data_IF_942799137706
#
_entry.id   IF_942799137706
#
_cell.length_a   1.000
_cell.length_b   1.000
_cell.length_c   1.000
_cell.angle_alpha   90.00
_cell.angle_beta   90.00
_cell.angle_gamma   90.00
#
_symmetry.space_group_name_H-M   'P 1'
#
loop_
_entity.id
_entity.type
_entity.pdbx_description
1 polymer ?
#
# COMPACT_ATOMS: atom_id res chain seq x y z
N UNK A 1 -2.73 20.78 -5.20
CA UNK A 1 -1.55 20.63 -6.17
C UNK A 1 -0.79 19.21 -6.07
N UNK A 2 -1.18 18.26 -7.01
CA UNK A 2 -0.75 17.31 -6.90
C UNK A 2 0.98 16.86 -8.06
N UNK A 3 1.61 17.73 -7.52
CA UNK A 3 3.29 18.31 -7.47
C UNK A 3 3.98 16.71 -6.66
N UNK A 4 4.13 15.56 -7.36
CA UNK A 4 5.08 14.69 -7.42
C UNK A 4 5.07 13.22 -7.68
N UNK A 5 4.50 13.18 -9.09
CA UNK A 5 4.47 11.94 -9.82
C UNK A 5 6.07 11.58 -10.10
N UNK A 6 6.65 11.45 -9.09
CA UNK A 6 7.97 10.80 -8.86
C UNK A 6 8.79 9.57 -7.82
N UNK A 7 7.35 10.08 -6.76
CA UNK A 7 7.32 8.66 -5.70
C UNK A 7 6.34 7.82 -6.43
N UNK A 8 6.71 6.85 -6.85
CA UNK A 8 6.62 5.72 -7.09
C UNK A 8 5.93 5.11 -5.90
N UNK A 9 5.94 5.72 -4.67
CA UNK A 9 5.81 4.33 -3.15
C UNK A 9 3.86 3.79 -3.49
N UNK A 10 3.24 4.57 -4.49
CA UNK A 10 1.86 3.82 -4.54
C UNK A 10 1.94 2.92 -5.25
N UNK A 11 3.02 2.64 -6.15
CA UNK A 11 3.00 1.08 -6.78
C UNK A 11 3.93 0.26 -6.05
N UNK A 12 4.63 0.35 -5.52
CA UNK A 12 5.09 -0.56 -4.29
C UNK A 12 4.01 -0.85 -3.21
N UNK A 13 3.47 0.16 -2.82
CA UNK A 13 2.27 -0.19 -1.75
C UNK A 13 1.49 -0.67 -2.34
N UNK A 14 0.70 -1.24 -3.52
CA UNK A 14 -0.36 -1.96 -4.26
C UNK A 14 0.28 -3.07 -4.43
N UNK A 15 1.77 -3.39 -4.95
CA UNK A 15 2.51 -4.66 -5.06
C UNK A 15 2.08 -5.44 -3.71
N UNK A 16 2.51 -4.76 -2.31
CA UNK A 16 2.74 -4.99 -1.44
C UNK A 16 1.27 -5.68 -0.53
N UNK A 17 0.15 -5.27 -1.16
CA UNK A 17 -1.17 -5.68 -1.07
C UNK A 17 -1.51 -6.90 -1.70
N UNK A 18 -0.73 -7.04 -2.92
CA UNK A 18 -1.20 -7.82 -3.59
C UNK A 18 -0.27 -9.38 -3.73
N UNK A 19 0.49 -8.91 -3.11
CA UNK A 19 1.65 -9.50 -2.86
C UNK A 19 1.60 -10.56 -1.21
N UNK A 20 1.25 -9.82 -0.82
CA UNK A 20 0.37 -10.50 1.11
C UNK A 20 -1.38 -11.02 0.56
N UNK A 21 -2.03 -10.79 -0.07
CA UNK A 21 -2.51 -11.72 -0.53
C UNK A 21 -2.95 -12.85 -1.94
N UNK A 22 -1.67 -13.12 -2.19
CA UNK A 22 -0.89 -14.23 -2.97
C UNK A 22 -0.64 -15.29 -1.98
N UNK A 23 0.09 -14.42 -0.79
CA UNK A 23 0.91 -15.44 0.28
C UNK A 23 2.09 -15.54 0.17
N UNK A 24 2.67 -14.51 -0.77
CA UNK A 24 3.86 -13.92 -1.02
C UNK A 24 4.54 -13.37 -0.29
N UNK A 25 4.79 -13.21 1.27
CA UNK A 25 4.94 -12.29 2.20
C UNK A 25 6.39 -11.65 2.39
N UNK A 26 7.26 -12.87 1.34
CA UNK A 26 9.06 -12.18 1.20
C UNK A 26 8.66 -10.80 0.54
N UNK A 27 8.03 -11.16 -0.65
CA UNK A 27 8.11 -10.19 -1.82
C UNK A 27 6.94 -8.37 -1.17
N UNK A 28 5.85 -9.08 -0.30
CA UNK A 28 5.07 -8.11 0.38
C UNK A 28 6.41 -7.45 1.38
N UNK A 29 6.81 -7.40 2.40
CA UNK A 29 7.47 -6.94 3.04
C UNK A 29 8.30 -6.07 2.22
N UNK A 30 9.23 -6.42 1.11
CA UNK A 30 9.88 -5.94 0.41
C UNK A 30 9.73 -4.57 -0.23
N UNK A 31 8.28 -4.52 -0.89
CA UNK A 31 7.55 -3.31 -1.31
C UNK A 31 6.79 -2.83 0.01
N UNK A 32 6.65 -3.30 1.39
CA UNK A 32 6.78 -2.24 2.08
C UNK A 32 7.81 -1.25 2.52
N UNK A 33 8.80 -1.91 2.25
CA UNK A 33 10.29 -1.47 2.75
C UNK A 33 10.40 -0.10 2.11
N UNK A 34 10.79 -0.26 0.18
CA UNK A 34 10.40 0.19 -0.39
C UNK A 34 9.45 1.34 -0.84
N UNK A 35 8.58 0.89 -0.04
CA UNK A 35 7.43 2.15 -0.30
C UNK A 35 7.68 3.26 1.18
N UNK A 36 8.29 2.97 2.24
CA UNK A 36 8.59 3.40 3.35
C UNK A 36 9.96 4.44 3.20
N UNK A 37 10.54 3.85 2.40
CA UNK A 37 12.30 4.21 1.74
C UNK A 37 11.27 6.16 1.30
N UNK A 38 10.22 5.61 0.42
CA UNK A 38 10.33 7.14 -0.47
C UNK A 38 8.75 7.95 0.38
N UNK A 39 8.31 7.57 1.43
CA UNK A 39 6.99 7.79 1.88
C UNK A 39 7.01 7.26 3.31
N UNK A 40 8.10 7.34 4.44
CA UNK A 40 8.13 7.15 5.77
C UNK A 40 6.57 7.47 6.57
N UNK A 41 5.69 8.34 6.50
CA UNK A 41 4.91 8.59 6.91
C UNK A 41 3.44 8.07 6.22
N UNK A 42 3.40 6.69 5.82
CA UNK A 42 2.66 5.84 5.03
C UNK A 42 1.70 4.73 5.94
N UNK A 43 0.71 4.73 6.30
CA UNK A 43 -0.08 4.22 6.72
C UNK A 43 -1.23 2.95 6.51
N UNK A 44 -1.67 2.08 7.04
CA UNK A 44 -3.12 1.75 6.47
C UNK A 44 -3.84 2.53 6.50
N UNK A 45 -4.18 3.77 7.25
CA UNK A 45 -5.14 4.68 7.84
C UNK A 45 -5.43 5.21 6.46
N UNK A 46 -4.20 6.28 6.25
CA UNK A 46 -3.22 7.53 4.93
C UNK A 46 -4.56 6.63 3.67
N UNK A 47 -3.73 5.01 3.52
CA UNK A 47 -4.56 4.67 2.08
C UNK A 47 -6.15 4.39 1.99
N UNK A 48 -6.58 4.01 3.46
CA UNK A 48 -8.02 3.92 4.02
C UNK A 48 -8.80 5.11 3.31
N UNK A 49 -8.07 6.42 3.57
CA UNK A 49 -8.70 7.35 2.73
C UNK A 49 -8.68 7.92 1.36
N UNK A 50 -8.01 7.11 0.59
CA UNK A 50 -7.75 7.26 -1.00
C UNK A 50 -9.56 7.23 -1.59
N UNK A 51 -9.31 7.99 -2.08
CA UNK A 51 -11.10 7.95 -3.26
C UNK A 51 -11.27 7.42 -4.46
N UNK A 52 -11.24 5.94 -3.90
CA UNK A 52 -11.65 4.76 -4.17
C UNK A 52 -13.46 4.57 -5.09
N UNK A 53 -13.55 4.72 -6.31
CA UNK A 53 -14.55 4.60 -7.10
C UNK A 53 -15.85 3.28 -6.47
N UNK A 54 -14.89 2.00 -6.37
CA UNK A 54 -15.50 1.02 -5.35
C UNK A 54 -14.99 0.91 -3.94
N UNK A 55 -16.08 0.73 -3.11
CA UNK A 55 -15.66 0.77 -1.76
C UNK A 55 -15.31 -1.18 -1.70
N UNK A 56 -15.90 -1.60 -2.43
CA UNK A 56 -15.01 -3.67 -2.52
C UNK A 56 -13.83 -3.33 -2.69
N UNK A 57 -13.28 -2.63 -3.51
CA UNK A 57 -12.01 -2.43 -3.87
C UNK A 57 -10.99 -1.72 -2.95
N UNK A 58 -11.32 -0.70 -2.55
CA UNK A 58 -11.11 -0.21 -1.39
C UNK A 58 -10.82 -0.97 -0.02
N UNK A 59 -11.64 -2.14 0.50
CA UNK A 59 -11.61 -3.04 1.65
C UNK A 59 -10.22 -4.26 1.18
N UNK A 60 -10.79 -4.33 0.08
CA UNK A 60 -9.43 -5.36 -0.95
C UNK A 60 -8.05 -4.94 -0.65
N UNK A 61 -8.02 -4.00 -1.30
CA UNK A 61 -6.13 -3.05 -1.03
C UNK A 61 -6.21 -2.95 0.31
N UNK A 62 -6.89 -2.33 1.34
CA UNK A 62 -7.02 -2.41 2.55
C UNK A 62 -6.56 -3.13 3.38
N UNK A 63 -7.04 -3.99 3.13
CA UNK A 63 -6.89 -5.89 4.08
C UNK A 63 -5.67 -6.35 3.61
N UNK A 64 -4.81 -5.86 2.23
CA UNK A 64 -4.03 -6.57 1.73
C UNK A 64 -2.92 -5.53 2.24
N UNK A 65 -3.07 -4.17 2.55
CA UNK A 65 -1.96 -3.16 3.34
C UNK A 65 -1.79 -3.80 4.88
N UNK A 66 -2.99 -4.02 5.09
CA UNK A 66 -2.63 -4.76 6.58
C UNK A 66 -2.23 -5.83 6.77
N UNK A 67 -2.01 -7.30 6.07
CA UNK A 67 -1.60 -8.22 5.69
C UNK A 67 -0.19 -7.98 5.74
N UNK A 68 0.34 -7.16 4.52
CA UNK A 68 1.83 -7.00 4.00
C UNK A 68 2.44 -5.92 5.46
N UNK A 69 1.75 -5.72 6.47
CA UNK A 69 2.83 -5.20 7.35
C UNK A 69 2.40 -3.73 7.47
N UNK A 70 1.76 -3.06 6.88
CA UNK A 70 1.79 -1.02 7.24
C UNK A 70 1.55 -1.13 8.61
N UNK A 71 2.16 0.25 8.91
CA UNK A 71 1.66 0.73 10.35
C UNK A 71 0.11 1.22 9.99
N UNK A 72 -0.76 1.06 11.11
CA UNK A 72 -1.71 1.39 11.35
C UNK A 72 -2.15 2.65 11.58
#
# INVERSE_FOLDING_TARGET
>A
SYQKAGDHFFTHAFLAATYAHLGEMEKARAEVEETLVRKHDVTVRLISGLPFADPVALELFTSGFRKAGFPV
#
